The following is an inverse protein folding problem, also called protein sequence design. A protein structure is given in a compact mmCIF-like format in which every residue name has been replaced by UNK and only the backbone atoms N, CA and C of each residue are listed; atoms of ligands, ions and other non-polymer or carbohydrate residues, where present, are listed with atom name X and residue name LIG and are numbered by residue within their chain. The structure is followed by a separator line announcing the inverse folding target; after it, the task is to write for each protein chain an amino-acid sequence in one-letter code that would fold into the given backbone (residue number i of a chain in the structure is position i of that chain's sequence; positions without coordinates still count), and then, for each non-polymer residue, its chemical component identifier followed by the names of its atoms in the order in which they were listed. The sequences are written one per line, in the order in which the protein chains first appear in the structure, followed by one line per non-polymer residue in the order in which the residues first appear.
data_IF_327435063161
#
_entry.id   IF_327435063161
#
_cell.length_a   1.000
_cell.length_b   1.000
_cell.length_c   1.000
_cell.angle_alpha   90.00
_cell.angle_beta   90.00
_cell.angle_gamma   90.00
#
_symmetry.space_group_name_H-M   'P 1'
#
loop_
_entity.id
_entity.type
_entity.pdbx_description
1 polymer ?
#
# COMPACT_ATOMS: atom_id res chain seq x y z
N UNK A 1 15.70 10.34 14.37
CA UNK A 1 15.06 9.38 14.07
C UNK A 1 14.65 9.80 12.58
N UNK A 2 14.34 8.96 11.68
CA UNK A 2 14.07 9.82 10.43
C UNK A 2 12.56 9.55 10.22
N UNK A 3 12.21 10.37 9.94
CA UNK A 3 10.22 10.75 9.44
C UNK A 3 10.10 9.56 8.32
N UNK A 4 8.72 8.54 8.47
CA UNK A 4 8.26 7.94 7.70
C UNK A 4 7.65 8.77 6.89
N UNK A 5 7.93 8.59 5.16
CA UNK A 5 7.16 9.93 4.58
C UNK A 5 6.04 8.71 4.00
N UNK A 6 4.55 9.12 3.71
CA UNK A 6 3.81 8.53 3.04
C UNK A 6 2.97 9.64 2.27
N UNK A 7 2.65 8.85 0.74
CA UNK A 7 1.85 9.28 -0.05
C UNK A 7 0.42 8.77 0.08
N UNK A 8 -0.79 9.27 0.19
CA UNK A 8 -1.70 8.81 -0.03
C UNK A 8 -2.43 8.55 -1.51
N UNK A 9 -2.90 7.53 -1.96
CA UNK A 9 -3.34 6.95 -3.38
C UNK A 9 -4.94 6.51 -2.94
N UNK A 10 -5.75 6.89 -3.57
CA UNK A 10 -7.29 6.61 -3.15
C UNK A 10 -7.95 7.75 -4.50
N UNK A 11 -8.96 7.18 -4.97
CA UNK A 11 -10.11 7.90 -5.54
C UNK A 11 -11.19 8.47 -5.13
N UNK A 12 -11.38 8.32 -3.70
CA UNK A 12 -12.22 8.88 -3.00
C UNK A 12 -11.64 9.92 -2.11
N UNK A 13 -11.76 10.91 -1.97
CA UNK A 13 -11.87 12.31 -1.17
C UNK A 13 -11.76 11.79 0.54
N UNK A 14 -12.81 11.28 0.54
CA UNK A 14 -13.66 10.63 2.25
C UNK A 14 -12.15 9.19 2.38
N UNK A 15 -12.02 8.79 1.44
CA UNK A 15 -10.77 7.38 1.74
C UNK A 15 -9.38 8.46 2.03
N UNK A 16 -9.50 9.49 1.55
CA UNK A 16 -8.03 10.04 1.63
C UNK A 16 -8.19 10.77 2.67
N UNK A 17 -9.02 11.34 3.30
CA UNK A 17 -9.26 12.14 4.55
C UNK A 17 -9.32 11.32 5.49
N UNK A 18 -9.39 10.09 5.57
CA UNK A 18 -10.13 9.38 6.77
C UNK A 18 -8.34 8.60 7.00
N UNK A 19 -7.30 8.20 6.17
CA UNK A 19 -5.91 7.81 5.96
C UNK A 19 -5.51 9.10 6.81
N UNK A 20 -5.63 10.62 5.96
CA UNK A 20 -4.62 11.84 6.82
C UNK A 20 -4.89 11.96 8.32
N UNK A 21 -6.47 11.91 8.33
CA UNK A 21 -7.00 12.22 10.15
C UNK A 21 -5.99 11.08 11.13
N UNK A 22 -5.74 10.24 10.38
CA UNK A 22 -5.02 9.48 11.75
C UNK A 22 -3.74 9.33 11.44
N UNK A 23 -3.03 9.73 10.01
CA UNK A 23 -1.61 9.84 10.43
C UNK A 23 -1.05 10.79 10.48
N UNK A 24 -1.66 12.08 10.87
CA UNK A 24 -1.19 13.38 10.86
C UNK A 24 -0.92 13.61 12.30
N UNK A 25 -1.46 12.68 13.67
CA UNK A 25 -1.61 12.91 14.56
C UNK A 25 -0.05 11.83 15.19
N UNK A 26 0.13 11.08 14.10
CA UNK A 26 1.32 10.21 14.46
C UNK A 26 2.79 11.26 14.86
N UNK A 27 3.59 10.53 15.88
CA UNK A 27 5.02 11.44 16.15
C UNK A 27 5.74 10.67 14.41
N UNK A 28 6.76 10.83 13.93
CA UNK A 28 7.60 10.38 13.06
C UNK A 28 6.75 10.15 11.48
N UNK A 29 5.85 10.25 11.07
CA UNK A 29 4.79 9.88 10.16
C UNK A 29 4.60 11.27 9.34
N UNK A 30 4.94 11.61 8.39
CA UNK A 30 4.88 12.85 7.63
C UNK A 30 3.65 12.53 6.13
N UNK A 31 2.58 12.41 5.84
CA UNK A 31 1.91 12.43 4.55
C UNK A 31 2.65 13.64 3.62
N UNK A 32 3.36 13.06 2.77
CA UNK A 32 4.19 13.98 1.84
C UNK A 32 3.10 14.35 0.65
N UNK A 33 2.26 13.71 0.59
CA UNK A 33 1.17 14.02 -0.76
C UNK A 33 0.29 13.22 -0.31
N UNK A 34 -1.46 13.79 -1.63
CA UNK A 34 -2.21 12.90 -1.99
C UNK A 34 -2.84 12.80 -3.25
N UNK A 35 -2.60 11.41 -3.68
CA UNK A 35 -3.41 11.73 -5.58
C UNK A 35 -4.69 10.82 -5.48
N UNK A 36 -5.09 11.02 -6.54
CA UNK A 36 -6.58 10.31 -7.17
C UNK A 36 -6.40 8.99 -7.92
N UNK A 37 -5.45 8.93 -8.63
CA UNK A 37 -5.68 8.22 -9.25
C UNK A 37 -3.90 7.17 -9.54
N UNK A 38 -3.92 6.33 -10.05
CA UNK A 38 -2.87 5.36 -10.46
C UNK A 38 -1.35 5.97 -10.92
N UNK A 39 -1.80 6.68 -11.74
CA UNK A 39 -0.98 7.45 -12.95
C UNK A 39 -0.47 8.69 -12.16
N UNK A 40 -1.18 9.22 -11.09
CA UNK A 40 -0.65 10.57 -10.17
C UNK A 40 0.31 9.70 -9.40
N UNK A 41 -0.47 8.58 -8.66
CA UNK A 41 0.35 8.05 -7.64
C UNK A 41 1.90 7.66 -8.20
N UNK A 42 2.10 7.06 -9.43
CA UNK A 42 3.46 6.44 -10.33
C UNK A 42 4.18 7.82 -10.19
N UNK A 43 3.84 8.88 -10.59
CA UNK A 43 4.71 10.24 -11.03
C UNK A 43 4.85 10.84 -9.48
N UNK A 44 3.78 10.81 -8.52
CA UNK A 44 4.17 11.24 -6.88
C UNK A 44 5.66 10.43 -6.77
N UNK A 45 5.43 9.04 -6.69
CA UNK A 45 6.44 7.99 -6.22
C UNK A 45 7.47 8.43 -6.83
N UNK A 46 7.67 8.57 -8.07
CA UNK A 46 8.74 8.46 -8.70
C UNK A 46 9.82 10.36 -8.42
N UNK A 47 8.90 11.38 -8.11
CA UNK A 47 9.43 11.82 -7.56
C UNK A 47 9.80 12.20 -6.41
N UNK A 48 8.74 12.32 -5.49
CA UNK A 48 8.82 12.14 -4.54
C UNK A 48 9.60 10.68 -3.33
N UNK A 49 9.67 9.88 -3.83
CA UNK A 49 9.88 8.32 -3.39
C UNK A 49 9.68 8.45 -2.00
N UNK A 50 8.51 7.98 -1.75
CA UNK A 50 8.14 8.26 -0.27
C UNK A 50 8.38 6.33 0.68
N UNK A 51 8.48 6.72 1.76
CA UNK A 51 8.67 5.16 2.15
C UNK A 51 7.72 4.25 2.31
N UNK A 52 6.50 4.83 2.52
CA UNK A 52 4.99 3.76 1.92
C UNK A 52 4.23 4.74 0.86
N UNK A 53 3.94 3.66 0.49
CA UNK A 53 2.92 4.25 -0.66
C UNK A 53 1.15 3.58 -0.04
N UNK A 54 0.33 4.33 0.35
CA UNK A 54 -0.97 3.83 1.07
C UNK A 54 -1.97 3.37 -1.08
N UNK A 55 -2.17 2.35 -1.12
CA UNK A 55 -2.82 2.41 -2.29
C UNK A 55 -3.85 1.43 -2.49
N UNK A 56 -5.40 2.14 -2.67
CA UNK A 56 -6.38 1.39 -2.59
C UNK A 56 -6.64 0.79 -3.86
N UNK A 57 -7.16 -0.11 -3.82
CA UNK A 57 -7.24 -1.09 -4.65
C UNK A 57 -8.16 -0.75 -5.53
N UNK A 58 -8.90 -0.01 -5.72
CA UNK A 58 -10.02 0.77 -6.52
C UNK A 58 -9.56 1.12 -7.62
N UNK A 59 -8.61 1.91 -7.47
CA UNK A 59 -7.25 2.49 -8.37
C UNK A 59 -6.95 1.45 -9.33
N UNK A 60 -6.81 0.50 -9.16
CA UNK A 60 -6.06 -0.69 -10.06
C UNK A 60 -7.43 -1.23 -11.43
N UNK A 61 -8.36 -0.71 -11.76
CA UNK A 61 -8.78 -0.85 -12.82
C UNK A 61 -8.55 -1.75 -13.90
N UNK A 62 -7.95 -3.35 -13.55
CA UNK A 62 -7.48 -3.73 -14.67
C UNK A 62 -6.44 -4.25 -15.01
N UNK A 63 -5.10 -2.98 -14.53
CA UNK A 63 -3.74 -3.31 -15.05
C UNK A 63 -3.00 -3.03 -14.03
N UNK A 64 -3.37 -4.07 -12.58
CA UNK A 64 -2.51 -3.98 -11.62
C UNK A 64 -0.95 -4.27 -11.36
N UNK A 65 -0.85 -5.40 -11.93
CA UNK A 65 0.60 -5.50 -12.34
C UNK A 65 1.86 -4.44 -12.78
N UNK A 66 1.09 -4.03 -13.55
CA UNK A 66 1.81 -2.61 -14.50
C UNK A 66 2.32 -2.06 -13.61
N UNK A 67 0.92 -1.40 -12.46
CA UNK A 67 1.58 -0.24 -11.75
C UNK A 67 2.40 -0.61 -10.81
N UNK A 68 2.35 -2.01 -10.24
CA UNK A 68 3.22 -2.23 -9.34
C UNK A 68 4.78 -2.40 -9.57
N UNK A 69 4.95 -3.22 -10.73
CA UNK A 69 6.26 -3.37 -11.34
C UNK A 69 6.58 -2.11 -11.76
N UNK A 70 5.90 -0.46 -12.72
CA UNK A 70 6.85 0.18 -12.79
C UNK A 70 6.76 1.07 -11.10
N UNK A 71 6.23 1.09 -10.21
CA UNK A 71 6.54 1.06 -9.25
C UNK A 71 7.68 0.81 -8.68
N UNK A 72 7.92 -0.46 -8.98
CA UNK A 72 9.09 -0.87 -8.21
C UNK A 72 10.56 -0.25 -9.36
N UNK A 73 10.60 0.00 -10.46
CA UNK A 73 11.55 0.78 -10.98
C UNK A 73 11.78 1.96 -10.56
N UNK A 74 10.72 2.55 -10.38
CA UNK A 74 11.04 4.33 -11.00
C UNK A 74 11.01 4.80 -8.99
N UNK A 75 10.60 3.80 -8.09
CA UNK A 75 10.56 3.97 -6.65
C UNK A 75 11.02 2.76 -5.64
N UNK A 76 12.12 2.06 -6.17
CA UNK A 76 12.48 0.60 -5.82
C UNK A 76 12.51 0.51 -3.86
N UNK A 77 12.47 1.45 -3.17
CA UNK A 77 12.63 1.43 -1.63
C UNK A 77 11.06 1.91 -1.25
N UNK A 78 10.18 2.28 -2.07
CA UNK A 78 9.09 2.46 -1.72
C UNK A 78 8.03 1.12 -1.43
N UNK A 79 7.58 0.82 -0.01
CA UNK A 79 6.98 -0.42 0.37
C UNK A 79 5.03 0.62 0.09
N UNK A 80 4.60 -0.55 -0.70
CA UNK A 80 3.17 -0.22 -0.79
C UNK A 80 2.16 -1.10 0.20
N UNK A 81 1.10 -0.24 1.20
CA UNK A 81 0.22 -1.08 1.89
C UNK A 81 -0.92 -0.99 0.90
N UNK A 82 -1.89 -1.61 0.73
CA UNK A 82 -3.33 -1.75 0.26
C UNK A 82 -4.26 -1.16 1.05
N UNK A 83 -4.79 -0.64 0.27
CA UNK A 83 -6.67 -0.12 1.13
C UNK A 83 -6.93 -1.19 0.59
N UNK A 84 -8.16 -1.96 0.85
CA UNK A 84 -9.29 -2.85 0.53
C UNK A 84 -10.57 -2.09 1.31
N UNK A 85 -11.70 -2.76 0.42
CA UNK A 85 -13.46 -2.45 0.36
C UNK A 85 -13.71 -3.49 -0.27
N UNK A 86 -14.17 -4.56 0.90
CA UNK A 86 -14.81 -5.64 -0.34
C UNK A 86 -14.27 -6.22 -1.36
N UNK A 87 -13.06 -6.25 -1.34
CA UNK A 87 -12.38 -6.62 -2.39
C UNK A 87 -11.86 -8.36 -2.73
N UNK A 88 -12.15 -9.00 -3.75
CA UNK A 88 -11.90 -10.11 -2.98
C UNK A 88 -10.70 -10.77 -3.02
N UNK A 89 -10.36 -11.70 -2.62
CA UNK A 89 -9.38 -12.45 -1.93
C UNK A 89 -8.13 -12.42 -3.27
N UNK A 90 -8.59 -12.93 -4.19
CA UNK A 90 -7.72 -13.29 -5.04
C UNK A 90 -7.14 -12.11 -5.91
N UNK A 91 -7.82 -10.84 -5.81
CA UNK A 91 -7.23 -10.02 -6.32
C UNK A 91 -6.15 -9.37 -5.47
N UNK A 92 -6.57 -9.49 -3.82
CA UNK A 92 -5.44 -8.88 -2.87
C UNK A 92 -4.07 -9.95 -2.70
N UNK A 93 -4.40 -11.15 -3.10
CA UNK A 93 -2.97 -11.75 -3.15
C UNK A 93 -2.49 -11.91 -5.01
N UNK A 94 -3.03 -10.92 -5.38
CA UNK A 94 -1.97 -10.94 -6.60
C UNK A 94 -1.39 -9.91 -6.58
N UNK A 95 -1.95 -8.91 -5.91
CA UNK A 95 -1.09 -7.51 -5.59
C UNK A 95 0.11 -7.65 -4.61
N UNK A 96 -0.25 -8.84 -3.80
CA UNK A 96 0.57 -9.40 -2.30
C UNK A 96 2.07 -10.03 -3.20
N UNK A 97 1.80 -10.79 -4.22
CA UNK A 97 2.26 -11.41 -4.83
C UNK A 97 3.35 -10.99 -6.18
N UNK A 98 2.93 -9.34 -6.02
CA UNK A 98 3.85 -8.50 -7.33
C UNK A 98 4.17 -7.36 -6.27
N UNK A 99 4.71 -7.87 -4.76
CA UNK A 99 5.58 -6.70 -4.10
C UNK A 99 4.39 -6.19 -3.33
N UNK A 100 3.64 -6.11 -3.17
CA UNK A 100 2.63 -5.46 -1.86
C UNK A 100 3.22 -5.60 -0.76
N UNK A 101 2.95 -4.48 0.37
CA UNK A 101 3.85 -5.32 1.38
C UNK A 101 2.83 -5.82 2.41
N UNK A 102 1.63 -5.70 2.44
CA UNK A 102 0.28 -5.46 3.18
C UNK A 102 -1.36 -5.00 2.76
N UNK A 103 -1.75 -5.14 3.42
CA UNK A 103 -3.26 -4.70 3.25
C UNK A 103 -3.87 -4.12 4.18
N UNK A 104 -4.95 -3.33 4.70
CA UNK A 104 -5.86 -2.71 5.31
C UNK A 104 -7.32 -3.06 5.29
N UNK A 105 -8.04 -3.46 5.26
CA UNK A 105 -9.57 -3.08 5.60
C UNK A 105 -9.86 -1.12 6.21
N UNK A 106 -10.90 -0.59 4.68
CA UNK A 106 -11.41 0.49 5.01
C UNK A 106 -11.64 0.95 6.83
N UNK A 107 -12.53 -0.16 6.84
CA UNK A 107 -13.11 -0.06 8.56
C UNK A 107 -11.91 -0.18 9.77
N UNK A 108 -10.70 -1.02 9.52
CA UNK A 108 -9.65 -0.76 10.17
C UNK A 108 -8.56 0.45 10.29
N UNK A 109 -9.12 1.26 9.37
CA UNK A 109 -7.62 2.52 9.20
C UNK A 109 -7.32 3.09 10.71
N UNK A 110 -8.72 3.27 11.12
CA UNK A 110 -8.82 4.42 12.08
C UNK A 110 -7.81 3.92 13.59
N UNK A 111 -7.76 2.05 13.39
CA UNK A 111 -7.40 1.72 14.93
C UNK A 111 -5.94 0.68 14.68
N UNK A 112 -5.61 0.26 13.33
CA UNK A 112 -4.10 0.02 12.68
C UNK A 112 -3.16 0.86 12.01
N UNK A 113 -3.94 1.69 11.42
CA UNK A 113 -3.14 2.27 10.09
C UNK A 113 -2.13 2.74 10.28
N UNK A 114 -1.61 3.22 11.64
CA UNK A 114 -0.63 3.56 12.09
C UNK A 114 0.63 2.75 12.35
N UNK A 115 0.02 1.66 13.03
CA UNK A 115 0.95 0.25 13.52
C UNK A 115 1.46 -0.29 12.10
N UNK A 116 0.72 -0.57 11.26
CA UNK A 116 0.67 -0.79 9.95
C UNK A 116 2.03 -0.38 9.18
N UNK A 117 1.93 0.73 8.99
CA UNK A 117 2.86 1.83 8.53
C UNK A 117 4.13 1.54 9.00
N UNK A 118 4.18 1.45 10.34
CA UNK A 118 5.80 1.28 11.02
C UNK A 118 6.47 0.30 11.12
N UNK A 119 5.45 -0.71 11.22
CA UNK A 119 6.01 -2.15 10.70
C UNK A 119 6.45 -2.53 9.07
N UNK A 120 5.68 -1.83 8.46
CA UNK A 120 5.61 -1.74 6.88
C UNK A 120 7.10 -1.72 6.88
N UNK A 121 7.26 0.01 7.20
CA UNK A 121 8.51 0.10 7.19
C UNK A 121 9.56 -0.27 7.99
N UNK A 122 9.99 -0.97 8.70
CA UNK A 122 10.82 -1.55 9.60
C UNK A 122 11.35 -2.79 8.59
N UNK A 123 10.48 -3.17 7.15
CA UNK A 123 10.70 -4.57 6.83
C UNK A 123 9.93 -5.38 7.00
N UNK A 124 8.66 -5.29 7.75
CA UNK A 124 7.60 -6.76 7.80
C UNK A 124 6.63 -6.34 7.05
N UNK A 125 5.71 -7.31 6.79
CA UNK A 125 4.59 -7.31 6.51
C UNK A 125 3.54 -7.47 7.18
N UNK A 126 2.06 -6.87 6.96
CA UNK A 126 1.19 -6.58 7.55
C UNK A 126 0.30 -7.51 6.79
N UNK A 127 0.11 -8.84 7.30
CA UNK A 127 -1.23 -10.15 6.58
C UNK A 127 -0.99 -10.70 7.34
N UNK A 128 -2.36 -10.94 7.79
CA UNK A 128 -2.97 -12.13 8.35
C UNK A 128 -1.98 -13.40 8.12
N UNK A 129 -1.89 -14.07 9.50
CA UNK A 129 -1.19 -15.50 8.91
C UNK A 129 -2.03 -16.65 7.75
N UNK A 130 -2.78 -16.64 7.81
CA UNK A 130 -3.75 -17.83 6.75
C UNK A 130 -3.32 -16.70 5.78
N UNK A 131 -2.98 -15.82 5.21
CA UNK A 131 -2.45 -15.30 3.84
C UNK A 131 -1.07 -15.39 3.45
N UNK A 132 -0.38 -15.71 4.61
CA UNK A 132 1.19 -16.05 4.34
C UNK A 132 1.51 -17.56 3.20
N UNK A 133 0.48 -18.60 3.63
CA UNK A 133 0.43 -19.93 3.17
C UNK A 133 0.02 -19.64 1.65
N UNK A 134 -1.19 -18.89 1.80
CA UNK A 134 -1.56 -18.56 -0.07
C UNK A 134 -0.05 -17.70 -0.59
N UNK A 135 0.24 -16.38 -0.20
CA UNK A 135 1.27 -15.84 -1.02
C UNK A 135 2.51 -16.93 -1.32
N UNK A 136 2.58 -17.85 -0.06
CA UNK A 136 3.93 -18.90 -1.09
C UNK A 136 3.76 -19.59 -1.77
N UNK A 137 2.27 -20.20 -1.79
CA UNK A 137 1.78 -21.26 -2.98
C UNK A 137 1.73 -20.47 -3.99
N UNK A 138 1.51 -19.81 -4.08
CA UNK A 138 1.12 -18.28 -4.93
C UNK A 138 2.93 -17.97 -5.94
N UNK A 139 3.58 -17.75 -5.26
CA UNK A 139 5.11 -17.46 -5.86
C UNK A 139 5.68 -18.94 -6.38
N UNK A 140 5.72 -20.23 -5.14
CA UNK A 140 5.90 -21.26 -6.23
C UNK A 140 5.32 -21.68 -7.77
N UNK A 141 4.39 -21.21 -7.55
CA UNK A 141 3.28 -21.78 -8.80
C UNK A 141 3.95 -20.60 -9.98
N UNK A 142 4.49 -19.44 -9.39
CA UNK A 142 5.15 -18.30 -10.20
C UNK A 142 6.75 -18.63 -10.63
N UNK A 143 7.47 -19.83 -10.25
CA UNK A 143 8.89 -19.82 -10.18
C UNK A 143 9.21 -21.47 -10.61
N UNK A 144 7.49 -22.14 -10.85
CA UNK A 144 7.74 -23.81 -10.90
C UNK A 144 8.23 -23.68 -13.28
#
# INVERSE_FOLDING_TARGET
MSTITVVIADHKKSGRAACLSVLKLERGIQVAGEVRSGLEAMAVAAKLKPRILLFHLNLFKGKKINLLRALRQKSPKTKVILITLRTPENQILDALTHGARGYIQEKDISTFLPKAVRLVDAGEAWVPRKMVAKIIDRLAHLTA
#
